data_IF_187633839135
#
_entry.id   IF_187633839135
#
_cell.length_a   1.000
_cell.length_b   1.000
_cell.length_c   1.000
_cell.angle_alpha   90.00
_cell.angle_beta   90.00
_cell.angle_gamma   90.00
#
_symmetry.space_group_name_H-M   'P 1'
#
loop_
_entity.id
_entity.type
_entity.pdbx_description
1 polymer ?
#
# COMPACT_ATOMS: atom_id res chain seq x y z
N UNK A 1 -15.25 3.42 -8.55
CA UNK A 1 -15.06 2.71 -7.73
C UNK A 1 -14.43 1.84 -7.59
N UNK A 2 -14.74 0.67 -8.38
CA UNK A 2 -13.93 -0.71 -8.60
C UNK A 2 -12.94 -0.46 -9.31
N UNK A 3 -12.89 -0.03 -10.03
CA UNK A 3 -11.31 0.38 -10.77
C UNK A 3 -10.26 0.94 -10.11
N UNK A 4 -9.79 1.44 -9.36
CA UNK A 4 -9.54 2.14 -8.00
C UNK A 4 -8.94 0.97 -7.24
N UNK A 5 -9.87 0.07 -6.67
CA UNK A 5 -9.78 -1.38 -5.55
C UNK A 5 -8.65 -2.06 -6.29
N UNK A 6 -9.09 -2.49 -7.87
CA UNK A 6 -8.42 -3.10 -8.28
C UNK A 6 -7.15 -3.02 -8.49
N UNK A 7 -7.08 -1.77 -9.25
CA UNK A 7 -5.33 -0.66 -9.20
C UNK A 7 -4.86 -1.16 -7.99
N UNK A 8 -5.17 -0.17 -6.74
CA UNK A 8 -4.46 -0.55 -5.21
C UNK A 8 -3.98 -1.84 -4.94
N UNK A 9 -5.07 -2.88 -5.36
CA UNK A 9 -4.82 -4.28 -4.97
C UNK A 9 -3.59 -5.10 -6.08
N UNK A 10 -3.73 -4.52 -7.22
CA UNK A 10 -2.74 -4.87 -7.79
C UNK A 10 -1.14 -4.65 -7.72
N UNK A 11 -1.07 -3.71 -7.17
CA UNK A 11 -0.02 -3.20 -7.23
C UNK A 11 0.61 -3.50 -5.60
N UNK A 12 -0.11 -4.14 -4.86
CA UNK A 12 0.45 -5.14 -4.02
C UNK A 12 1.45 -6.47 -4.34
N UNK A 13 0.93 -6.97 -5.70
CA UNK A 13 2.16 -7.91 -5.85
C UNK A 13 3.72 -7.35 -6.33
N UNK A 14 3.20 -6.64 -6.61
CA UNK A 14 4.54 -5.90 -6.67
C UNK A 14 5.74 -5.17 -5.83
N UNK A 15 5.34 -5.61 -4.39
CA UNK A 15 6.05 -5.53 -3.28
C UNK A 15 6.78 -6.32 -2.71
N UNK A 16 7.48 -6.52 -2.37
CA UNK A 16 9.01 -7.36 -1.82
C UNK A 16 9.01 -7.04 -0.42
N UNK A 17 9.48 -8.19 0.25
CA UNK A 17 9.90 -8.15 1.95
C UNK A 17 11.74 -7.10 1.83
N UNK A 18 11.40 -6.21 2.94
CA UNK A 18 12.55 -5.56 3.17
C UNK A 18 12.41 -3.93 2.42
N UNK A 19 11.36 -3.56 1.24
CA UNK A 19 10.93 -2.57 -0.02
C UNK A 19 10.79 -0.98 1.31
N UNK A 20 11.44 -0.31 0.74
CA UNK A 20 11.07 1.32 0.95
C UNK A 20 9.51 1.84 0.24
N UNK A 21 8.27 2.10 0.93
CA UNK A 21 7.70 2.23 -0.03
C UNK A 21 7.03 3.83 -0.11
N UNK A 22 6.68 4.41 -1.18
CA UNK A 22 6.21 6.33 -0.41
C UNK A 22 4.64 5.80 -0.42
N UNK A 23 3.87 6.18 -0.14
CA UNK A 23 2.46 6.62 0.20
C UNK A 23 2.02 7.52 -0.32
N UNK A 24 1.57 7.29 -1.43
CA UNK A 24 0.87 8.69 -1.97
C UNK A 24 -0.75 8.95 -1.18
N UNK A 25 -1.52 10.34 -2.05
CA UNK A 25 -2.54 9.83 -1.26
C UNK A 25 -3.87 10.16 -2.65
N UNK A 26 -4.70 9.83 -1.81
CA UNK A 26 -5.81 9.96 -2.55
C UNK A 26 -6.81 7.96 -1.92
N UNK A 27 -7.88 8.35 -3.02
CA UNK A 27 -9.14 6.91 -2.79
C UNK A 27 -8.66 5.77 -3.16
N UNK A 28 -7.12 6.07 -4.52
CA UNK A 28 -6.84 4.57 -4.52
C UNK A 28 -5.70 4.61 -4.31
N UNK A 29 -5.13 5.04 -3.34
CA UNK A 29 -3.62 4.80 -2.43
C UNK A 29 -4.60 4.11 -1.20
N UNK A 30 -5.28 4.79 -0.26
CA UNK A 30 -6.10 3.95 0.39
C UNK A 30 -6.37 2.57 0.33
N UNK A 31 -6.86 1.71 -0.54
CA UNK A 31 -6.94 0.69 -1.11
C UNK A 31 -5.75 -0.36 -0.74
N UNK A 32 -4.73 0.51 -1.31
CA UNK A 32 -3.42 -0.18 -1.59
C UNK A 32 -2.79 -0.23 -0.14
N UNK A 33 -2.99 0.94 0.60
CA UNK A 33 -2.46 1.23 2.04
C UNK A 33 -3.09 -0.15 3.30
N UNK A 34 -4.33 -0.06 3.33
CA UNK A 34 -5.27 -1.24 3.34
C UNK A 34 -4.56 -2.44 3.32
N UNK A 35 -4.28 -2.93 2.25
CA UNK A 35 -3.68 -4.34 1.74
C UNK A 35 -2.34 -4.17 2.10
N UNK A 36 -1.54 -3.22 2.53
CA UNK A 36 -0.28 -3.41 2.80
C UNK A 36 -0.27 -3.72 4.57
N UNK A 37 -1.12 -2.98 4.91
CA UNK A 37 -1.37 -3.29 6.59
C UNK A 37 -1.21 -4.75 6.84
N UNK A 38 -2.35 -5.59 5.47
CA UNK A 38 -2.82 -6.76 5.94
C UNK A 38 -1.26 -7.54 6.15
N UNK A 39 -0.20 -6.96 5.02
CA UNK A 39 0.92 -8.19 4.57
C UNK A 39 2.02 -7.68 5.83
N UNK A 40 2.26 -6.39 6.35
CA UNK A 40 2.86 -6.22 7.88
C UNK A 40 2.49 -7.18 8.84
N UNK A 41 1.33 -7.31 9.06
CA UNK A 41 0.45 -7.94 10.20
C UNK A 41 1.12 -9.33 9.85
N UNK A 42 1.05 -9.69 8.62
CA UNK A 42 1.61 -10.85 8.38
C UNK A 42 2.78 -11.51 8.27
N UNK A 43 3.61 -10.49 8.77
CA UNK A 43 4.92 -10.49 9.35
C UNK A 43 6.13 -10.19 7.90
N UNK A 44 5.64 -9.80 7.08
CA UNK A 44 6.27 -8.62 5.90
C UNK A 44 6.66 -7.54 6.49
N UNK A 45 8.28 -7.32 6.41
CA UNK A 45 9.14 -6.39 7.02
C UNK A 45 9.18 -4.92 5.74
N UNK A 46 8.40 -3.83 6.17
CA UNK A 46 7.98 -2.88 5.36
C UNK A 46 8.60 -1.13 5.81
N UNK A 47 8.85 -0.61 5.28
CA UNK A 47 9.23 0.68 5.52
C UNK A 47 8.28 1.70 4.42
N UNK A 48 7.76 2.60 5.08
CA UNK A 48 6.68 3.49 4.45
C UNK A 48 6.63 5.38 4.59
N UNK A 49 7.52 5.75 3.79
CA UNK A 49 7.36 7.40 3.52
C UNK A 49 6.04 8.10 2.87
N UNK A 50 4.86 8.30 3.83
CA UNK A 50 3.43 9.04 3.48
C UNK A 50 3.87 10.58 3.05
N UNK A 51 3.79 11.12 1.70
CA UNK A 51 3.12 12.64 1.31
C UNK A 51 2.76 13.05 1.85
N UNK A 52 1.65 12.91 2.60
CA UNK A 52 0.89 13.23 3.16
C UNK A 52 0.93 13.44 4.72
N UNK A 53 -0.06 14.29 5.57
CA UNK A 53 -0.01 13.84 7.07
C UNK A 53 -1.47 13.73 7.55
N UNK A 54 -2.66 13.89 6.60
CA UNK A 54 -4.17 13.94 6.88
C UNK A 54 -4.85 12.16 7.29
#
# INVERSE_FOLDING_TARGET
>A
MEQKRIAGQKAIDYIKDGMILGLGTGSTAYYMIKKVGELVQNGMNLKAVATSSY
#
